data_IF_146349074661
#
_entry.id   IF_146349074661
#
_cell.length_a   1.000
_cell.length_b   1.000
_cell.length_c   1.000
_cell.angle_alpha   90.00
_cell.angle_beta   90.00
_cell.angle_gamma   90.00
#
_symmetry.space_group_name_H-M   'P 1'
#
loop_
_entity.id
_entity.type
_entity.pdbx_description
1 polymer ?
#
# COMPACT_ATOMS: atom_id res chain seq x y z
N UNK A 1 -1.37 7.26 -13.72
CA UNK A 1 -2.21 8.62 -14.01
C UNK A 1 -2.85 9.27 -13.17
N UNK A 2 -3.28 8.46 -12.36
CA UNK A 2 -4.69 8.65 -11.51
C UNK A 2 -3.55 8.55 -9.81
N UNK A 3 -2.49 7.36 -9.73
CA UNK A 3 -1.85 7.07 -8.78
C UNK A 3 -0.09 7.75 -8.58
N UNK A 4 -0.44 8.25 -9.36
CA UNK A 4 1.52 9.25 -10.12
C UNK A 4 2.50 8.08 -10.53
N UNK A 5 1.95 7.34 -10.78
CA UNK A 5 2.95 6.45 -10.94
C UNK A 5 3.54 6.20 -12.70
N UNK A 6 3.02 7.50 -13.73
CA UNK A 6 3.19 7.31 -14.88
C UNK A 6 4.02 8.85 -15.04
N UNK A 7 4.76 9.25 -15.95
CA UNK A 7 4.85 10.38 -16.37
C UNK A 7 3.84 11.53 -17.11
N UNK A 8 3.84 12.43 -16.55
CA UNK A 8 2.52 13.16 -16.82
C UNK A 8 3.40 14.03 -18.74
N UNK A 9 4.46 13.65 -18.92
CA UNK A 9 4.63 14.08 -20.64
C UNK A 9 3.25 14.07 -20.97
N UNK A 10 2.75 15.22 -21.58
CA UNK A 10 1.94 14.86 -22.74
C UNK A 10 0.72 15.11 -22.25
N UNK A 11 0.03 14.94 -20.88
CA UNK A 11 -0.92 15.34 -19.65
C UNK A 11 -1.22 16.83 -19.45
N UNK A 12 -2.21 17.42 -20.12
CA UNK A 12 -1.98 19.22 -19.52
C UNK A 12 -3.41 18.73 -18.48
N UNK A 13 -4.09 18.01 -18.03
CA UNK A 13 -4.83 18.22 -16.95
C UNK A 13 -4.25 17.94 -15.65
N UNK A 14 -4.77 19.30 -14.55
CA UNK A 14 -4.57 18.51 -12.82
C UNK A 14 -5.56 17.39 -12.64
N UNK A 15 -4.53 17.01 -11.74
CA UNK A 15 -5.31 15.50 -10.65
C UNK A 15 -5.18 16.53 -9.30
N UNK A 16 -6.99 16.52 -8.39
CA UNK A 16 -7.66 16.85 -7.74
C UNK A 16 -7.81 15.88 -7.03
N UNK A 17 -7.36 16.15 -5.31
CA UNK A 17 -7.83 14.52 -4.26
C UNK A 17 -8.61 15.65 -3.37
N UNK A 18 -9.70 15.66 -3.04
CA UNK A 18 -10.86 16.36 -2.25
C UNK A 18 -10.76 18.00 -2.81
N UNK A 19 -10.58 18.46 -4.16
CA UNK A 19 -10.33 19.43 -4.53
C UNK A 19 -8.99 20.00 -4.18
N UNK A 20 -8.07 19.47 -3.89
CA UNK A 20 -6.74 19.99 -3.40
C UNK A 20 -5.81 19.34 -4.32
N UNK A 21 -4.72 19.77 -4.68
CA UNK A 21 -3.53 19.20 -5.16
C UNK A 21 -2.64 18.20 -4.74
N UNK A 22 -2.71 16.86 -5.52
CA UNK A 22 -1.86 16.16 -4.74
C UNK A 22 -0.15 16.26 -3.87
N UNK A 23 0.04 15.90 -3.14
CA UNK A 23 1.08 16.54 -1.94
C UNK A 23 2.11 15.49 -2.48
N UNK A 24 3.23 15.81 -2.65
CA UNK A 24 4.80 15.02 -2.88
C UNK A 24 5.13 13.24 -2.38
N UNK A 25 3.78 13.92 -0.60
CA UNK A 25 4.15 12.54 -0.08
C UNK A 25 2.83 12.26 -0.20
N UNK A 26 1.96 12.14 -1.48
CA UNK A 26 0.79 11.43 -1.83
C UNK A 26 1.30 9.05 -2.08
N UNK A 27 1.99 9.26 -2.23
CA UNK A 27 2.68 7.84 -2.61
C UNK A 27 2.62 6.96 -1.05
N UNK A 28 3.06 7.74 0.09
CA UNK A 28 3.25 6.92 1.24
C UNK A 28 1.41 6.92 1.93
N UNK A 29 0.37 7.42 1.20
CA UNK A 29 -0.57 7.63 1.80
C UNK A 29 -2.13 6.69 0.99
N UNK A 30 -1.29 6.53 -0.34
CA UNK A 30 -2.30 5.81 -1.46
C UNK A 30 -1.63 4.27 -1.28
N UNK A 31 -2.74 3.34 -1.59
CA UNK A 31 -2.45 2.31 -2.22
C UNK A 31 -2.30 1.91 -3.81
N UNK A 32 -1.31 1.52 -4.71
CA UNK A 32 -1.89 0.86 -5.47
C UNK A 32 -0.90 -0.36 -5.85
N UNK A 33 -2.09 -1.25 -6.38
CA UNK A 33 -1.80 -2.49 -6.39
C UNK A 33 -1.81 -2.86 -7.71
N UNK A 34 -0.20 -3.38 -8.57
CA UNK A 34 0.21 -3.24 -10.03
C UNK A 34 -0.43 -5.07 -10.70
N UNK A 35 -1.26 -5.01 -11.81
CA UNK A 35 -1.28 -6.67 -12.36
C UNK A 35 0.03 -7.44 -11.98
N UNK A 36 0.75 -7.42 -12.14
CA UNK A 36 2.34 -8.30 -11.55
C UNK A 36 2.12 -8.39 -10.22
N UNK A 37 2.40 -9.98 -10.35
CA UNK A 37 2.25 -10.07 -8.29
C UNK A 37 3.80 -10.20 -8.15
N UNK A 38 4.31 -8.82 -7.55
CA UNK A 38 5.56 -8.41 -7.23
C UNK A 38 5.49 -8.72 -5.67
N UNK A 39 5.77 -10.30 -5.55
CA UNK A 39 5.53 -10.71 -3.85
C UNK A 39 7.01 -11.70 -3.87
N UNK A 40 7.69 -12.10 -2.67
CA UNK A 40 8.87 -12.81 -2.30
C UNK A 40 8.26 -14.30 -2.39
N UNK A 41 8.73 -14.83 -3.49
CA UNK A 41 8.23 -16.42 -3.41
C UNK A 41 9.16 -17.21 -2.23
N UNK A 42 9.97 -16.73 -1.50
CA UNK A 42 10.34 -17.53 -0.86
C UNK A 42 9.47 -16.89 0.97
N UNK A 43 8.93 -16.24 0.82
CA UNK A 43 8.22 -15.94 2.17
C UNK A 43 7.00 -16.26 1.87
N UNK A 44 6.25 -16.99 3.25
CA UNK A 44 4.86 -17.56 3.49
C UNK A 44 3.91 -15.89 3.13
N UNK A 45 2.06 -16.21 2.97
CA UNK A 45 1.74 -15.44 2.79
C UNK A 45 2.00 -14.20 4.30
N UNK A 46 1.56 -14.85 5.47
CA UNK A 46 1.69 -14.13 6.78
C UNK A 46 2.99 -13.05 6.42
N UNK A 47 4.15 -13.79 5.98
CA UNK A 47 5.99 -12.94 6.04
C UNK A 47 5.71 -11.70 5.09
N UNK A 48 4.96 -12.01 3.97
CA UNK A 48 4.62 -11.08 3.19
C UNK A 48 4.08 -9.84 3.58
N UNK A 49 2.86 -10.45 3.79
CA UNK A 49 1.99 -8.79 4.51
C UNK A 49 2.66 -8.48 5.94
N UNK A 50 3.14 -9.68 6.55
CA UNK A 50 3.75 -8.54 7.95
C UNK A 50 5.08 -7.55 7.62
N UNK A 51 6.09 -7.98 6.58
CA UNK A 51 6.87 -6.85 5.74
C UNK A 51 6.41 -5.54 5.31
N UNK A 52 5.46 -6.01 4.64
CA UNK A 52 4.18 -4.55 4.59
C UNK A 52 3.56 -3.99 5.25
N UNK A 53 3.61 -4.81 6.45
CA UNK A 53 2.67 -3.95 7.76
C UNK A 53 3.52 -3.38 8.75
N UNK A 54 4.76 -3.62 8.85
CA UNK A 54 6.41 -3.03 9.46
C UNK A 54 6.58 -1.77 8.93
N UNK A 55 6.44 -1.94 7.59
CA UNK A 55 6.97 -0.34 6.81
C UNK A 55 6.02 0.77 6.41
N UNK A 56 4.78 -0.12 6.29
CA UNK A 56 3.59 1.39 5.91
C UNK A 56 3.08 1.79 7.29
N UNK A 57 3.12 0.78 8.16
CA UNK A 57 1.89 1.22 9.90
C UNK A 57 3.12 2.33 10.02
N UNK A 58 1.90 2.75 10.96
CA UNK A 58 3.37 3.95 12.34
C UNK A 58 3.94 3.12 13.03
N UNK A 59 5.03 3.79 13.32
CA UNK A 59 6.13 2.57 14.67
C UNK A 59 5.08 2.56 15.41
N UNK A 60 4.47 3.54 15.93
CA UNK A 60 3.63 3.74 17.31
C UNK A 60 3.17 2.68 17.69
N UNK A 61 2.86 1.54 16.75
CA UNK A 61 2.03 0.49 17.47
C UNK A 61 2.69 -0.34 17.65
N UNK A 62 2.44 -1.22 18.50
CA UNK A 62 3.12 -2.31 19.31
C UNK A 62 3.01 -3.75 18.23
N UNK A 63 3.79 -4.68 17.78
CA UNK A 63 3.94 -6.32 17.75
C UNK A 63 2.71 -6.53 17.25
N UNK A 64 1.95 -6.59 18.51
CA UNK A 64 0.70 -7.10 18.99
C UNK A 64 -0.57 -6.61 17.95
N UNK A 65 -0.13 -5.69 18.09
CA UNK A 65 -1.22 -4.39 17.12
C UNK A 65 -1.29 -5.09 15.76
N UNK A 66 0.11 -5.18 15.15
CA UNK A 66 0.86 -5.38 13.61
C UNK A 66 0.03 -6.31 13.46
N UNK A 67 0.12 -7.08 14.01
CA UNK A 67 -0.12 -9.12 13.88
C UNK A 67 -1.83 -8.91 14.04
N UNK A 68 -2.10 -8.41 14.75
CA UNK A 68 -3.91 -8.61 14.85
C UNK A 68 -3.89 -7.94 13.30
N UNK A 69 -3.74 -7.11 13.09
CA UNK A 69 -4.31 -6.32 11.37
C UNK A 69 -3.74 -7.39 10.56
N UNK A 70 -2.71 -7.79 10.57
CA UNK A 70 -2.28 -8.94 9.51
C UNK A 70 -3.37 -10.44 9.32
N UNK A 71 -3.41 -10.70 10.44
CA UNK A 71 -4.45 -11.32 11.16
C UNK A 71 -5.96 -11.17 10.14
N UNK A 72 -6.28 -10.00 10.61
CA UNK A 72 -7.40 -9.88 10.05
C UNK A 72 -7.45 -9.97 8.57
N UNK A 73 -6.41 -9.03 7.82
CA UNK A 73 -6.57 -9.16 6.64
C UNK A 73 -6.49 -10.50 5.64
N UNK A 74 -5.99 -11.53 6.08
CA UNK A 74 -6.09 -13.13 6.27
C UNK A 74 -6.87 -13.12 6.26
N UNK A 75 -7.78 -13.12 7.44
CA UNK A 75 -9.24 -13.87 7.31
C UNK A 75 -10.45 -13.11 6.27
N UNK A 76 -10.08 -11.75 6.12
CA UNK A 76 -11.14 -10.75 5.50
C UNK A 76 -10.59 -11.31 3.88
N UNK A 77 -9.38 -11.82 3.35
CA UNK A 77 -9.19 -12.10 1.78
C UNK A 77 -9.03 -13.59 1.90
N UNK A 78 -9.51 -14.65 2.62
CA UNK A 78 -9.76 -15.58 2.16
C UNK A 78 -8.33 -16.75 2.47
N UNK A 79 -7.63 -15.87 2.79
CA UNK A 79 -6.25 -16.08 2.40
C UNK A 79 -5.42 -17.47 3.61
N UNK A 80 -6.46 -18.27 4.32
CA UNK A 80 -5.96 -18.59 5.73
C UNK A 80 -5.27 -19.92 4.71
#
# INVERSE_FOLDING_TARGET
>A
LLADRKDRQGFQSEILLNDQLQSKDFKYHDGYVVQDDIVSGSLNVKENLMFSVNIRLSTKLSFSEKNKIANKIIIELGLE
#
